data_IF_247629222723
#
_entry.id   IF_247629222723
#
_cell.length_a   1.000
_cell.length_b   1.000
_cell.length_c   1.000
_cell.angle_alpha   90.00
_cell.angle_beta   90.00
_cell.angle_gamma   90.00
#
_symmetry.space_group_name_H-M   'P 1'
#
loop_
_entity.id
_entity.type
_entity.pdbx_description
1 polymer ?
#
# COMPACT_ATOMS: atom_id res chain seq x y z
N UNK A 1 25.17 19.56 20.90
CA UNK A 1 26.79 18.61 20.29
C UNK A 1 25.61 17.28 19.42
N UNK A 2 25.58 16.50 18.34
CA UNK A 2 24.62 15.67 17.78
C UNK A 2 26.03 14.49 18.16
N UNK A 3 25.24 13.64 18.97
CA UNK A 3 26.29 12.47 18.88
C UNK A 3 25.60 11.43 17.73
N UNK A 4 26.70 12.30 16.90
CA UNK A 4 26.52 10.99 15.45
C UNK A 4 27.41 9.94 15.78
N UNK A 5 28.69 9.58 16.47
CA UNK A 5 29.28 8.41 16.70
C UNK A 5 28.77 7.40 17.59
N UNK A 6 27.81 7.80 18.35
CA UNK A 6 26.73 6.35 18.84
C UNK A 6 26.05 5.88 17.68
N UNK A 7 25.84 6.45 16.95
CA UNK A 7 25.02 5.75 16.20
C UNK A 7 25.58 4.75 14.99
N UNK A 8 26.98 5.35 14.98
CA UNK A 8 27.99 4.70 14.00
C UNK A 8 28.21 3.13 15.31
N UNK A 9 28.65 2.82 16.32
CA UNK A 9 28.60 2.21 16.87
C UNK A 9 27.71 1.43 16.83
N UNK A 10 26.41 1.86 17.36
CA UNK A 10 25.22 0.83 17.49
C UNK A 10 25.37 0.16 15.84
N UNK A 11 25.62 0.99 14.79
CA UNK A 11 25.44 0.09 13.44
C UNK A 11 26.27 -1.44 13.38
N UNK A 12 27.40 -1.37 13.63
CA UNK A 12 28.29 -2.20 13.58
C UNK A 12 28.08 -3.15 14.70
N UNK A 13 27.01 -2.82 15.74
CA UNK A 13 26.51 -4.07 16.56
C UNK A 13 25.94 -4.95 15.99
N UNK A 14 25.29 -4.94 14.86
CA UNK A 14 23.95 -5.41 14.45
C UNK A 14 24.15 -6.61 13.53
N UNK A 15 23.45 -8.00 13.58
CA UNK A 15 23.45 -9.17 13.08
C UNK A 15 22.39 -9.21 12.18
N UNK A 16 21.97 -8.25 11.96
CA UNK A 16 20.96 -8.14 10.62
C UNK A 16 21.49 -8.44 9.17
N UNK A 17 21.35 -9.14 8.07
CA UNK A 17 21.95 -8.64 7.11
C UNK A 17 21.24 -7.74 6.17
N UNK A 18 19.90 -7.42 6.60
CA UNK A 18 19.04 -6.33 5.56
C UNK A 18 19.16 -4.98 6.16
N UNK A 19 19.05 -4.17 5.47
CA UNK A 19 19.02 -2.49 5.96
C UNK A 19 17.49 -2.68 6.65
N UNK A 20 16.52 -3.30 6.36
CA UNK A 20 15.30 -2.78 6.88
C UNK A 20 15.42 -3.66 8.56
N UNK A 21 16.20 -4.58 8.37
CA UNK A 21 16.77 -5.50 9.74
C UNK A 21 16.90 -4.54 10.96
N UNK A 22 18.52 -3.76 9.99
CA UNK A 22 19.38 -3.03 10.89
C UNK A 22 18.46 -1.34 11.43
N UNK A 23 17.74 -0.58 10.44
CA UNK A 23 17.08 0.20 10.84
C UNK A 23 15.85 -0.07 11.60
N UNK A 24 15.25 -0.83 11.93
CA UNK A 24 14.44 -1.65 12.93
C UNK A 24 15.07 -1.37 14.10
N UNK A 25 16.05 -1.73 14.31
CA UNK A 25 16.47 -1.72 15.67
C UNK A 25 16.76 0.10 16.17
N UNK A 26 17.00 0.22 15.49
CA UNK A 26 17.93 1.80 15.54
C UNK A 26 16.55 2.59 15.41
N UNK A 27 14.97 1.88 15.11
CA UNK A 27 13.64 2.91 15.34
C UNK A 27 13.37 3.52 16.40
N UNK A 28 13.70 3.02 17.77
CA UNK A 28 13.14 3.98 18.67
C UNK A 28 13.88 4.72 19.20
N UNK A 29 15.63 4.67 19.19
CA UNK A 29 16.03 5.92 19.24
C UNK A 29 15.98 7.31 18.17
N UNK A 30 15.72 6.97 16.90
CA UNK A 30 15.62 7.69 16.09
C UNK A 30 14.02 8.30 16.11
N UNK A 31 13.25 7.61 16.68
CA UNK A 31 12.11 8.32 17.43
C UNK A 31 11.88 9.29 18.55
N UNK A 32 12.64 9.14 19.14
CA UNK A 32 13.23 9.48 20.29
C UNK A 32 13.60 11.03 19.87
N UNK A 33 14.71 11.14 18.89
CA UNK A 33 15.63 11.90 18.37
C UNK A 33 14.62 13.09 17.92
N UNK A 34 13.66 12.58 17.33
CA UNK A 34 12.69 13.46 16.05
C UNK A 34 11.90 13.91 17.37
N UNK A 35 11.25 13.18 18.20
CA UNK A 35 10.50 13.73 19.10
C UNK A 35 11.03 15.43 19.58
N UNK A 36 12.79 14.81 19.85
CA UNK A 36 13.40 16.05 20.70
C UNK A 36 13.74 17.40 19.35
N UNK A 37 13.13 17.11 18.55
CA UNK A 37 12.89 18.61 17.38
C UNK A 37 14.38 17.68 16.25
N UNK A 38 14.97 16.98 16.16
CA UNK A 38 15.88 16.89 15.60
C UNK A 38 15.75 16.63 13.98
N UNK A 39 15.81 17.59 13.48
CA UNK A 39 15.50 17.33 11.74
C UNK A 39 15.71 15.77 10.97
N UNK A 40 14.94 15.41 10.00
CA UNK A 40 14.98 14.74 9.68
C UNK A 40 15.96 13.98 8.44
N UNK A 41 16.60 15.07 8.07
CA UNK A 41 17.88 15.48 6.72
C UNK A 41 19.11 14.60 7.89
N UNK A 42 18.99 15.72 8.63
CA UNK A 42 20.40 15.31 9.54
C UNK A 42 20.21 14.08 10.06
N UNK A 43 19.51 13.40 10.31
CA UNK A 43 19.59 11.84 10.69
C UNK A 43 19.70 10.68 9.47
N UNK A 44 19.21 11.43 8.32
CA UNK A 44 19.18 10.79 6.58
C UNK A 44 20.69 10.89 6.28
N UNK A 45 21.49 11.73 6.84
CA UNK A 45 22.77 12.17 6.57
C UNK A 45 23.85 11.25 7.59
N UNK A 46 23.59 11.33 8.98
CA UNK A 46 24.23 10.45 10.05
C UNK A 46 24.25 9.26 9.52
N UNK A 47 22.76 8.37 9.20
CA UNK A 47 22.64 6.92 8.82
C UNK A 47 23.71 6.83 8.11
N UNK A 48 23.79 7.75 6.76
CA UNK A 48 24.28 7.62 5.42
C UNK A 48 25.96 7.17 5.45
N UNK A 49 26.57 8.50 7.04
CA UNK A 49 27.50 8.55 7.23
C UNK A 49 27.99 7.33 8.09
N UNK A 50 27.43 6.80 8.54
CA UNK A 50 27.45 5.04 9.40
C UNK A 50 26.97 4.01 8.36
N UNK A 51 27.14 4.15 7.00
CA UNK A 51 27.32 2.90 5.94
C UNK A 51 25.70 2.48 5.68
N UNK A 52 24.79 3.28 6.34
CA UNK A 52 23.17 3.12 5.99
C UNK A 52 22.84 3.71 4.72
N UNK A 53 23.04 4.00 3.37
CA UNK A 53 22.02 4.66 2.62
C UNK A 53 21.18 4.37 2.40
N UNK A 54 19.98 5.74 2.65
CA UNK A 54 18.41 5.61 2.62
C UNK A 54 18.40 7.19 2.13
N UNK A 55 16.94 6.88 1.26
CA UNK A 55 16.04 8.06 1.05
C UNK A 55 15.48 8.79 2.43
N UNK A 56 15.82 9.91 1.69
CA UNK A 56 14.57 10.73 3.06
C UNK A 56 12.98 10.22 3.04
N UNK A 57 12.40 10.05 1.95
CA UNK A 57 11.06 9.13 1.52
C UNK A 57 11.06 7.59 2.51
N UNK A 58 11.99 6.99 1.82
CA UNK A 58 12.14 5.81 2.80
C UNK A 58 12.15 5.72 4.36
N UNK A 59 13.28 6.61 4.66
CA UNK A 59 12.66 6.99 6.37
C UNK A 59 11.99 7.40 6.97
N UNK A 60 11.27 8.35 6.29
CA UNK A 60 9.68 8.71 6.58
C UNK A 60 8.60 7.47 6.61
N UNK A 61 8.80 6.97 5.88
CA UNK A 61 7.61 6.05 5.54
C UNK A 61 8.14 4.62 6.60
N UNK A 62 9.41 4.14 6.85
CA UNK A 62 9.90 3.08 7.87
C UNK A 62 9.19 4.16 9.82
N UNK A 63 9.51 5.73 9.95
CA UNK A 63 8.92 6.22 10.78
C UNK A 63 7.73 5.98 11.14
N UNK A 64 6.96 6.47 9.82
CA UNK A 64 5.55 6.09 10.10
C UNK A 64 5.39 4.50 10.44
N UNK A 65 5.66 3.70 10.19
CA UNK A 65 5.38 2.09 10.02
C UNK A 65 5.69 1.76 11.51
N UNK A 66 7.27 2.47 11.91
CA UNK A 66 7.10 1.97 13.66
C UNK A 66 6.23 2.91 14.49
N UNK A 67 5.92 4.21 14.64
CA UNK A 67 4.89 4.57 15.14
C UNK A 67 3.61 3.95 15.43
N UNK A 68 3.23 3.61 13.86
CA UNK A 68 1.77 2.78 13.66
C UNK A 68 1.92 1.47 14.56
N UNK A 69 2.86 0.61 14.65
CA UNK A 69 3.03 -0.15 15.09
C UNK A 69 3.38 -0.39 16.52
N UNK A 70 4.14 0.91 17.30
CA UNK A 70 4.19 1.25 18.20
C UNK A 70 2.79 1.28 19.16
N UNK A 71 1.48 2.21 18.35
CA UNK A 71 0.42 2.62 18.93
C UNK A 71 -0.20 1.42 19.17
N UNK A 72 -0.08 0.36 18.07
CA UNK A 72 -0.65 -0.65 18.44
C UNK A 72 -0.53 -1.71 18.97
N UNK A 73 0.90 -1.92 19.80
CA UNK A 73 1.16 -2.28 20.92
C UNK A 73 0.95 -2.41 22.30
N UNK A 74 0.80 -0.75 21.88
CA UNK A 74 0.25 -0.23 23.72
C UNK A 74 -1.04 -0.50 23.79
N UNK A 75 -2.13 -0.34 22.96
CA UNK A 75 -3.64 -1.21 22.92
C UNK A 75 -3.25 -2.53 23.22
N UNK A 76 -3.50 -2.84 24.59
CA UNK A 76 -3.48 -4.15 24.88
C UNK A 76 -4.26 -5.28 24.13
N UNK A 77 -3.68 -6.60 23.59
CA UNK A 77 -4.02 -7.57 22.77
C UNK A 77 -5.53 -8.04 23.15
N UNK A 78 -6.86 -7.65 23.26
CA UNK A 78 -8.38 -8.01 23.68
C UNK A 78 -8.54 -9.12 22.77
N UNK A 79 -7.90 -10.16 23.18
CA UNK A 79 -7.89 -11.62 22.73
C UNK A 79 -7.65 -12.21 21.47
N UNK A 80 -6.39 -12.94 21.01
CA UNK A 80 -6.18 -14.04 20.16
C UNK A 80 -6.98 -14.03 19.61
N UNK A 81 -8.09 -13.95 18.73
CA UNK A 81 -8.73 -14.65 17.43
C UNK A 81 -8.33 -15.27 16.33
N UNK A 82 -8.01 -16.55 17.02
CA UNK A 82 -7.43 -17.31 16.12
C UNK A 82 -8.16 -17.42 14.57
N UNK A 83 -7.13 -17.08 13.66
CA UNK A 83 -8.09 -16.90 12.04
C UNK A 83 -7.65 -18.65 11.98
N UNK A 84 -8.74 -19.26 12.18
CA UNK A 84 -9.06 -20.53 11.27
C UNK A 84 -8.72 -20.12 9.86
N UNK A 85 -7.37 -20.81 9.19
CA UNK A 85 -7.52 -20.92 7.71
C UNK A 85 -8.41 -21.42 7.44
N UNK A 86 -9.22 -20.73 6.17
CA UNK A 86 -10.40 -21.67 5.08
C UNK A 86 -9.02 -22.13 4.08
N UNK A 87 -9.33 -23.62 4.13
CA UNK A 87 -8.52 -23.98 3.64
C UNK A 87 -8.19 -23.87 1.95
N UNK A 88 -6.96 -24.57 1.56
CA UNK A 88 -6.90 -23.95 0.03
C UNK A 88 -7.56 -25.36 -0.71
N UNK A 89 -8.72 -25.00 -1.23
CA UNK A 89 -9.77 -25.02 -2.64
C UNK A 89 -8.57 -25.77 -3.22
N UNK A 90 -7.97 -26.49 -3.52
CA UNK A 90 -7.27 -27.56 -4.44
C UNK A 90 -8.06 -27.93 -6.00
N UNK A 91 -8.06 -26.30 -6.87
CA UNK A 91 -8.95 -27.01 -8.45
C UNK A 91 -8.03 -26.03 -9.06
N UNK A 92 -6.76 -26.13 -9.29
CA UNK A 92 -6.18 -25.44 -10.42
C UNK A 92 -5.84 -26.14 -11.36
N UNK A 93 -6.54 -26.62 -12.16
CA UNK A 93 -6.72 -27.05 -13.66
C UNK A 93 -5.81 -26.05 -14.48
N UNK A 94 -4.07 -26.88 -14.54
CA UNK A 94 -3.27 -26.65 -14.54
C UNK A 94 -3.13 -26.68 -16.21
N UNK A 95 -3.35 -25.75 -17.08
CA UNK A 95 -3.25 -26.42 -18.48
C UNK A 95 -2.16 -24.67 -19.10
N UNK A 96 -0.87 -25.25 -19.63
CA UNK A 96 0.62 -24.55 -19.54
C UNK A 96 0.08 -24.16 -21.28
N UNK A 97 0.22 -22.59 -21.34
CA UNK A 97 1.25 -22.53 -22.45
C UNK A 97 1.40 -20.82 -22.46
N UNK A 98 2.84 -20.11 -22.41
CA UNK A 98 2.63 -18.72 -22.45
C UNK A 98 2.98 -18.78 -23.71
N UNK A 99 2.51 -18.28 -25.06
CA UNK A 99 2.95 -17.42 -25.97
C UNK A 99 2.99 -15.87 -25.80
N UNK A 100 3.80 -15.67 -26.33
CA UNK A 100 4.34 -14.24 -26.55
C UNK A 100 3.55 -13.58 -27.36
N UNK A 101 2.81 -12.52 -27.44
CA UNK A 101 1.87 -11.91 -28.57
C UNK A 101 3.25 -11.06 -28.28
N UNK A 102 3.69 -10.24 -29.57
CA UNK A 102 4.36 -9.19 -30.20
C UNK A 102 4.22 -7.89 -29.89
N UNK A 103 5.28 -6.94 -30.01
CA UNK A 103 4.44 -5.86 -30.19
C UNK A 103 4.21 -5.52 -31.30
N UNK A 104 2.76 -4.54 -31.18
CA UNK A 104 1.74 -4.05 -32.41
C UNK A 104 1.90 -2.47 -31.63
N UNK A 105 2.50 -1.42 -31.66
CA UNK A 105 1.98 0.02 -31.84
C UNK A 105 1.61 -0.13 -33.19
N UNK A 106 0.23 0.84 -33.89
CA UNK A 106 -0.39 2.16 -33.42
C UNK A 106 -1.84 1.93 -33.49
N UNK A 107 -2.71 3.21 -33.32
CA UNK A 107 -2.01 4.53 -33.61
C UNK A 107 -2.60 5.56 -32.47
N UNK A 108 -2.17 6.69 -32.54
CA UNK A 108 -2.99 8.14 -32.03
C UNK A 108 -4.34 8.26 -32.77
N UNK A 109 -5.20 8.22 -32.25
CA UNK A 109 -6.32 8.57 -33.04
C UNK A 109 -6.91 9.48 -31.63
N UNK A 110 -6.44 10.49 -31.45
CA UNK A 110 -7.97 11.83 -31.07
C UNK A 110 -8.48 11.80 -31.02
N UNK A 111 -10.05 11.21 -30.74
CA UNK A 111 -11.14 12.11 -30.49
C UNK A 111 -11.38 12.76 -30.21
N UNK A 112 -11.16 14.66 -30.48
CA UNK A 112 -11.64 15.65 -30.44
C UNK A 112 -13.13 15.54 -29.41
N UNK A 113 -13.22 15.25 -28.53
CA UNK A 113 -14.52 15.76 -28.16
C UNK A 113 -14.93 16.18 -27.15
N UNK A 114 -15.22 17.77 -27.42
CA UNK A 114 -16.17 18.87 -26.69
C UNK A 114 -16.33 18.18 -25.30
N UNK A 115 -16.26 19.53 -24.14
CA UNK A 115 -16.46 19.14 -23.14
C UNK A 115 -17.68 19.41 -23.06
N UNK A 116 -18.70 18.18 -23.19
CA UNK A 116 -20.07 17.88 -22.94
C UNK A 116 -20.26 17.10 -21.38
N UNK A 117 -20.33 18.45 -20.51
CA UNK A 117 -20.80 19.04 -19.49
C UNK A 117 -21.69 17.62 -19.01
N UNK A 118 -21.52 16.51 -18.26
CA UNK A 118 -22.09 15.63 -17.91
C UNK A 118 -21.91 15.83 -16.63
N UNK A 119 -23.64 16.23 -16.20
CA UNK A 119 -23.22 16.89 -14.95
C UNK A 119 -22.55 15.82 -14.12
N UNK A 120 -21.54 15.85 -13.87
CA UNK A 120 -20.77 15.07 -12.29
C UNK A 120 -21.80 15.53 -11.58
N UNK A 121 -23.27 14.75 -11.20
CA UNK A 121 -23.69 14.86 -9.95
C UNK A 121 -23.28 14.82 -8.84
N UNK A 122 -22.30 15.73 -8.26
CA UNK A 122 -21.13 15.44 -6.99
C UNK A 122 -22.04 15.20 -5.72
N UNK A 123 -21.99 13.75 -5.57
CA UNK A 123 -22.18 13.45 -4.50
C UNK A 123 -21.46 13.17 -3.21
N UNK A 124 -22.39 14.63 -2.75
CA UNK A 124 -22.05 14.71 -1.48
C UNK A 124 -21.65 13.81 -0.52
N UNK A 125 -20.02 14.19 -0.17
CA UNK A 125 -19.77 13.05 0.97
C UNK A 125 -21.40 12.50 2.75
N UNK A 126 -22.13 13.42 2.49
CA UNK A 126 -23.25 13.36 3.40
C UNK A 126 -24.46 12.61 2.82
N UNK A 127 -24.64 12.28 1.20
CA UNK A 127 -25.51 11.65 0.92
C UNK A 127 -24.99 9.92 0.55
N UNK A 128 -23.56 9.39 0.81
CA UNK A 128 -22.45 8.49 0.81
C UNK A 128 -23.11 7.90 2.22
N UNK A 129 -23.56 8.90 3.03
CA UNK A 129 -23.57 8.58 4.35
C UNK A 129 -25.34 8.08 4.56
N UNK A 130 -26.43 8.34 3.70
CA UNK A 130 -27.42 8.09 3.84
C UNK A 130 -27.85 6.71 3.49
N UNK A 131 -27.98 5.53 4.71
CA UNK A 131 -28.31 4.34 4.06
C UNK A 131 -28.92 4.36 2.76
N UNK A 132 -30.44 4.91 2.36
CA UNK A 132 -30.77 4.98 1.13
C UNK A 132 -30.40 5.11 -0.50
N UNK A 133 -29.46 6.07 -0.21
CA UNK A 133 -28.74 6.30 -1.49
C UNK A 133 -27.48 6.15 -1.71
N UNK A 134 -26.48 5.48 -0.32
CA UNK A 134 -25.70 4.44 -0.76
C UNK A 134 -25.74 2.96 -1.27
N UNK A 135 -26.56 2.52 -0.65
CA UNK A 135 -27.50 1.44 -1.50
C UNK A 135 -27.54 1.34 -3.13
N UNK A 136 -28.19 2.33 -3.50
CA UNK A 136 -28.38 2.63 -4.76
C UNK A 136 -27.18 2.69 -5.80
N UNK A 137 -26.24 3.75 -5.35
CA UNK A 137 -24.75 3.77 -5.72
C UNK A 137 -23.96 2.17 -6.09
N UNK A 138 -24.16 1.52 -4.62
CA UNK A 138 -23.84 0.02 -4.76
C UNK A 138 -24.39 -0.40 -5.65
N UNK A 139 -25.59 -0.54 -5.96
CA UNK A 139 -26.66 -1.23 -6.77
C UNK A 139 -25.97 -1.23 -8.45
N UNK A 140 -25.67 0.46 -8.92
CA UNK A 140 -25.40 0.69 -10.21
C UNK A 140 -24.14 0.48 -10.39
N UNK A 141 -23.55 0.01 -9.27
CA UNK A 141 -21.57 -0.40 -10.05
C UNK A 141 -21.16 -1.50 -9.79
N UNK A 142 -21.69 -2.07 -8.66
CA UNK A 142 -21.16 -4.11 -7.80
C UNK A 142 -22.51 -4.81 -8.42
N UNK A 143 -23.88 -4.54 -8.63
CA UNK A 143 -25.11 -5.52 -9.18
C UNK A 143 -24.87 -5.24 -10.26
N UNK A 144 -24.34 -4.65 -11.30
CA UNK A 144 -24.39 -4.77 -13.24
C UNK A 144 -24.04 -6.14 -13.30
N UNK A 145 -24.46 -7.36 -13.02
CA UNK A 145 -24.75 -8.48 -13.47
C UNK A 145 -24.70 -8.24 -15.73
N UNK A 146 -23.80 -8.72 -16.01
CA UNK A 146 -23.60 -8.99 -17.35
C UNK A 146 -24.77 -9.34 -18.08
N UNK A 147 -25.46 -9.02 -18.47
CA UNK A 147 -26.24 -9.39 -19.43
C UNK A 147 -25.56 -10.33 -20.45
N UNK A 148 -25.58 -12.14 -19.84
CA UNK A 148 -25.36 -13.06 -20.83
C UNK A 148 -26.31 -12.94 -21.93
N UNK A 149 -26.18 -12.49 -22.65
CA UNK A 149 -26.79 -12.85 -24.40
C UNK A 149 -26.66 -13.99 -24.69
N UNK A 150 -28.32 -14.66 -24.63
CA UNK A 150 -28.58 -16.05 -24.76
C UNK A 150 -27.96 -16.64 -26.22
N UNK A 151 -27.04 -16.98 -26.30
CA UNK A 151 -26.56 -18.01 -27.85
C UNK A 151 -28.08 -18.45 -28.32
N UNK A 152 -29.16 -18.05 -28.56
CA UNK A 152 -29.89 -19.04 -29.31
C UNK A 152 -28.88 -20.33 -29.97
N UNK A 153 -29.23 -21.35 -29.64
CA UNK A 153 -29.33 -22.55 -30.25
C UNK A 153 -30.16 -22.57 -31.42
N UNK A 154 -29.25 -22.66 -32.51
CA UNK A 154 -29.61 -22.75 -33.97
C UNK A 154 -30.28 -24.74 -34.21
N UNK A 155 -31.14 -24.94 -33.88
CA UNK A 155 -31.73 -26.30 -34.41
C UNK A 155 -31.73 -25.90 -36.23
N UNK A 156 -31.39 -27.56 -36.42
CA UNK A 156 -31.59 -27.95 -37.50
C UNK A 156 -32.72 -28.96 -37.28
#
# INVERSE_FOLDING_TARGET
MTDLPALKDQIASFTGKTLASQLRVLMPDIDSRVREGVDHETIVEGLTKAGLPISLNTFRVYLYRYRLKARASKIEPLVEIVRSEPEPNTDRNIVTDPKPMADDNPPSDLPETEPNTVAVDSLSLTDLLDAKKSDAYIDQYMNRRPRLLGRNRGQP
#
